data_IF_693954656593
#
_entry.id   IF_693954656593
#
_cell.length_a   1.000
_cell.length_b   1.000
_cell.length_c   1.000
_cell.angle_alpha   90.00
_cell.angle_beta   90.00
_cell.angle_gamma   90.00
#
_symmetry.space_group_name_H-M   'P 1'
#
loop_
_entity.id
_entity.type
_entity.pdbx_description
1 polymer ?
#
# COMPACT_ATOMS: atom_id res chain seq x y z
N UNK A 1 15.14 -18.06 -30.19
CA UNK A 1 13.52 -18.06 -29.41
C UNK A 1 13.56 -16.67 -29.05
N UNK A 2 12.84 -15.57 -28.98
CA UNK A 2 12.97 -14.32 -28.20
C UNK A 2 12.16 -14.35 -27.22
N UNK A 3 13.15 -14.36 -26.71
CA UNK A 3 12.80 -14.02 -25.20
C UNK A 3 11.69 -13.06 -24.37
N UNK A 4 10.76 -12.10 -25.58
CA UNK A 4 10.37 -11.09 -25.28
C UNK A 4 8.53 -11.14 -25.64
N UNK A 5 8.50 -12.24 -25.96
CA UNK A 5 6.99 -13.31 -25.95
C UNK A 5 6.48 -12.80 -24.43
N UNK A 6 7.18 -12.92 -23.53
CA UNK A 6 6.94 -12.87 -21.82
C UNK A 6 5.07 -12.02 -21.37
N UNK A 7 3.85 -12.61 -21.69
CA UNK A 7 3.23 -11.87 -21.46
C UNK A 7 2.56 -11.72 -20.06
N UNK A 8 3.47 -10.76 -18.91
CA UNK A 8 3.73 -10.80 -17.42
C UNK A 8 2.49 -10.16 -17.04
N UNK A 9 1.19 -9.39 -17.48
CA UNK A 9 0.23 -9.10 -17.14
C UNK A 9 -0.82 -10.16 -17.39
N UNK A 10 -0.84 -11.33 -18.29
CA UNK A 10 -1.56 -12.61 -18.44
C UNK A 10 -0.94 -13.24 -17.50
N UNK A 11 0.16 -13.59 -17.03
CA UNK A 11 0.57 -14.73 -15.75
C UNK A 11 0.14 -14.01 -14.69
N UNK A 12 0.02 -12.88 -14.28
CA UNK A 12 -0.08 -11.97 -13.00
C UNK A 12 -1.79 -12.72 -12.70
N UNK A 13 -2.63 -12.31 -14.00
CA UNK A 13 -3.88 -12.37 -14.14
C UNK A 13 -4.48 -13.89 -13.90
N UNK A 14 -3.60 -14.88 -14.03
CA UNK A 14 -3.44 -16.62 -14.40
C UNK A 14 -3.86 -16.92 -13.23
N UNK A 15 -2.32 -16.11 -11.97
CA UNK A 15 -2.48 -16.62 -10.95
C UNK A 15 -3.61 -15.58 -9.96
N UNK A 16 -3.70 -14.59 -9.82
CA UNK A 16 -4.54 -14.04 -9.44
C UNK A 16 -6.35 -14.74 -9.33
N UNK A 17 -6.16 -15.06 -10.47
CA UNK A 17 -7.44 -15.82 -10.86
C UNK A 17 -7.83 -17.31 -10.22
N UNK A 18 -6.34 -17.95 -10.13
CA UNK A 18 -6.34 -19.43 -9.63
C UNK A 18 -6.21 -19.13 -8.34
N UNK A 19 -5.93 -18.07 -7.37
CA UNK A 19 -5.48 -17.93 -6.06
C UNK A 19 -3.81 -18.35 -5.39
N UNK A 20 -2.97 -18.09 -6.45
CA UNK A 20 -1.66 -18.52 -7.29
C UNK A 20 -0.69 -17.52 -7.13
N UNK A 21 0.33 -17.59 -6.89
CA UNK A 21 1.33 -16.27 -6.92
C UNK A 21 2.38 -16.43 -7.90
N UNK A 22 2.25 -15.30 -8.69
CA UNK A 22 3.31 -14.90 -9.53
C UNK A 22 4.22 -14.58 -9.66
N UNK A 23 5.53 -15.21 -9.76
CA UNK A 23 7.27 -14.41 -9.58
C UNK A 23 7.63 -14.37 -10.78
N UNK A 24 8.28 -13.62 -10.75
CA UNK A 24 9.64 -13.44 -12.08
C UNK A 24 11.09 -13.73 -11.51
N UNK A 25 11.41 -15.13 -12.09
CA UNK A 25 12.21 -15.63 -11.76
C UNK A 25 13.98 -15.55 -12.59
N UNK A 26 14.50 -14.72 -12.68
CA UNK A 26 15.59 -14.20 -13.75
C UNK A 26 17.05 -14.61 -13.47
N UNK A 27 17.20 -15.12 -12.00
CA UNK A 27 18.59 -15.44 -11.64
C UNK A 27 18.26 -16.42 -10.46
N UNK A 28 19.56 -17.50 -9.79
CA UNK A 28 19.58 -18.62 -9.01
C UNK A 28 19.44 -17.65 -7.73
N UNK A 29 18.91 -16.68 -7.07
CA UNK A 29 19.38 -15.90 -6.26
C UNK A 29 17.29 -15.43 -5.87
N UNK A 30 16.99 -15.12 -6.65
CA UNK A 30 15.71 -14.89 -7.25
C UNK A 30 14.96 -16.17 -7.17
N UNK A 31 15.23 -17.64 -7.56
CA UNK A 31 14.95 -18.41 -7.31
C UNK A 31 14.42 -18.96 -5.98
N UNK A 32 16.09 -19.15 -5.20
CA UNK A 32 16.36 -19.44 -3.68
C UNK A 32 15.21 -18.74 -3.05
N UNK A 33 14.98 -17.32 -3.21
CA UNK A 33 14.09 -16.53 -2.50
C UNK A 33 12.81 -16.91 -2.64
N UNK A 34 12.32 -17.60 -3.47
CA UNK A 34 11.08 -17.33 -4.10
C UNK A 34 10.71 -19.10 -3.79
N UNK A 35 11.14 -19.74 -4.65
CA UNK A 35 11.22 -21.37 -4.33
C UNK A 35 11.57 -22.17 -2.76
N UNK A 36 12.18 -21.30 -2.04
CA UNK A 36 12.78 -22.02 -0.43
C UNK A 36 12.11 -20.73 0.27
N UNK A 37 12.78 -19.47 0.68
CA UNK A 37 12.53 -18.42 1.33
C UNK A 37 10.76 -18.29 1.71
N UNK A 38 10.46 -18.23 0.86
CA UNK A 38 8.93 -17.65 0.58
C UNK A 38 7.76 -18.83 -0.12
N UNK A 39 8.41 -20.28 0.04
CA UNK A 39 7.62 -21.26 -0.06
C UNK A 39 6.43 -21.61 1.43
N UNK A 40 7.10 -21.60 1.93
CA UNK A 40 5.91 -21.41 3.26
C UNK A 40 5.13 -20.42 3.18
N UNK A 41 5.16 -19.54 2.82
CA UNK A 41 4.21 -18.46 3.23
C UNK A 41 3.09 -18.43 1.83
N UNK A 42 3.59 -19.60 0.61
CA UNK A 42 2.60 -19.66 -0.27
C UNK A 42 1.71 -20.83 -0.10
N UNK A 43 2.23 -21.76 0.55
CA UNK A 43 1.48 -22.93 0.92
C UNK A 43 0.64 -23.11 2.25
N UNK A 44 0.87 -22.15 3.16
CA UNK A 44 0.27 -22.17 4.12
C UNK A 44 -0.49 -20.76 4.27
N UNK A 45 -1.98 -20.71 3.80
CA UNK A 45 -2.56 -19.48 3.59
C UNK A 45 -3.37 -19.35 5.26
N UNK A 46 -3.08 -18.11 5.39
CA UNK A 46 -2.91 -18.08 7.17
C UNK A 46 -4.81 -16.84 7.03
N UNK A 47 -5.37 -16.18 5.95
CA UNK A 47 -6.06 -15.40 5.86
C UNK A 47 -6.38 -15.67 4.10
N UNK A 48 -7.75 -15.24 4.27
CA UNK A 48 -8.54 -15.17 2.71
C UNK A 48 -9.40 -14.35 2.64
N UNK A 49 -9.25 -13.82 1.65
CA UNK A 49 -10.66 -12.64 1.08
C UNK A 49 -9.83 -10.99 2.02
N UNK A 50 -8.59 -11.35 1.82
CA UNK A 50 -8.29 -9.97 2.70
C UNK A 50 -8.44 -8.74 1.97
N UNK A 51 -8.94 -7.49 2.42
CA UNK A 51 -9.94 -6.10 1.62
C UNK A 51 -9.13 -5.65 3.00
N UNK A 52 -8.31 -4.50 2.35
CA UNK A 52 -7.74 -3.25 3.26
C UNK A 52 -8.95 -2.37 2.74
N UNK A 53 -9.36 -1.30 3.42
CA UNK A 53 -9.98 -0.19 3.35
C UNK A 53 -9.12 1.00 4.75
N UNK A 54 -8.71 2.27 3.80
CA UNK A 54 -8.04 3.28 4.29
C UNK A 54 -9.18 4.24 4.24
N UNK A 55 -9.80 5.16 5.65
CA UNK A 55 -10.21 6.26 5.25
C UNK A 55 -9.81 7.18 6.02
N UNK A 56 -9.23 8.38 5.35
CA UNK A 56 -8.49 9.64 5.50
C UNK A 56 -10.06 10.64 6.30
N UNK A 57 -9.41 11.31 7.03
CA UNK A 57 -10.43 12.34 8.15
C UNK A 57 -10.63 13.73 7.52
N UNK A 58 -11.21 14.07 6.62
CA UNK A 58 -11.07 15.16 6.41
C UNK A 58 -11.23 16.30 6.25
N UNK A 59 -11.18 16.48 7.99
CA UNK A 59 -11.03 17.85 9.08
C UNK A 59 -8.88 17.77 8.83
N UNK A 60 -8.47 16.79 8.58
CA UNK A 60 -6.54 16.46 8.77
C UNK A 60 -6.57 16.58 7.66
N UNK A 61 -6.76 15.79 6.46
CA UNK A 61 -6.47 15.27 5.08
C UNK A 61 -6.90 15.93 3.84
N UNK A 62 -6.85 16.96 3.35
CA UNK A 62 -7.13 17.44 2.19
C UNK A 62 -7.44 17.19 0.85
N UNK A 63 -6.18 15.84 0.94
CA UNK A 63 -6.13 15.06 -0.38
C UNK A 63 -4.77 13.91 -0.13
N UNK A 64 -5.28 12.78 -0.63
CA UNK A 64 -4.34 11.55 -0.53
C UNK A 64 -4.44 10.64 -1.97
N UNK A 65 -3.39 10.31 -2.18
CA UNK A 65 -2.72 9.28 -3.34
C UNK A 65 -2.63 7.94 -2.50
N UNK A 66 -2.65 6.80 -3.34
CA UNK A 66 -1.97 5.63 -3.11
C UNK A 66 -0.91 5.62 -4.48
N UNK A 67 0.35 5.08 -3.47
CA UNK A 67 1.47 4.83 -4.11
C UNK A 67 2.07 3.46 -4.93
N UNK A 68 1.50 3.31 -6.01
CA UNK A 68 1.44 1.84 -7.05
C UNK A 68 -0.11 1.33 -6.63
N UNK A 69 -0.01 0.04 -6.93
CA UNK A 69 -1.26 -1.12 -6.68
C UNK A 69 -2.62 -0.74 -7.55
N UNK A 70 -1.78 -0.02 -8.67
CA UNK A 70 -3.06 0.80 -9.49
C UNK A 70 -3.96 -0.41 -9.97
N UNK A 71 -3.72 -1.53 -10.05
CA UNK A 71 -4.69 -2.87 -10.15
C UNK A 71 -4.89 -3.70 -9.89
N UNK A 72 -4.84 -2.93 -8.33
CA UNK A 72 -5.67 -3.62 -6.87
C UNK A 72 -6.22 -3.07 -5.89
N UNK A 73 -6.86 -1.95 -6.77
CA UNK A 73 -8.20 -1.28 -6.22
C UNK A 73 -9.17 -1.52 -6.19
N UNK A 74 -9.48 -2.36 -4.72
CA UNK A 74 -11.44 -2.46 -4.68
C UNK A 74 -12.30 -1.17 -4.81
N UNK A 75 -13.63 -1.60 -5.24
CA UNK A 75 -14.64 -0.63 -5.27
C UNK A 75 -15.75 -0.52 -3.76
N UNK A 76 -15.32 0.61 -3.43
CA UNK A 76 -15.22 0.56 -1.83
C UNK A 76 -17.13 -0.13 -1.69
N UNK A 77 -18.11 -0.18 -1.93
CA UNK A 77 -18.94 -0.79 -2.04
C UNK A 77 -18.85 -2.69 -1.77
N UNK A 78 -18.09 -2.72 -2.77
CA UNK A 78 -17.12 -4.43 -2.64
C UNK A 78 -16.65 -4.50 -0.85
N UNK A 79 -16.10 -3.88 -0.14
CA UNK A 79 -15.12 -3.73 0.62
C UNK A 79 -16.75 -5.04 1.79
N UNK A 80 -17.64 -4.62 1.88
CA UNK A 80 -18.83 -5.12 2.78
C UNK A 80 -19.00 -6.87 1.96
N UNK A 81 -18.57 -6.94 0.88
CA UNK A 81 -19.49 -8.28 0.20
C UNK A 81 -18.21 -9.14 0.20
N UNK A 82 -18.87 -10.40 1.47
CA UNK A 82 -18.64 -11.46 1.25
C UNK A 82 -18.07 -12.29 0.32
N UNK A 83 -19.29 -12.63 -1.03
CA UNK A 83 -19.01 -12.78 -1.84
C UNK A 83 -17.83 -12.61 -2.94
N UNK A 84 -17.26 -11.09 -2.63
CA UNK A 84 -16.35 -10.40 -3.65
C UNK A 84 -15.15 -11.12 -2.74
N UNK A 85 -14.34 -12.06 -4.25
CA UNK A 85 -12.90 -12.70 -4.17
C UNK A 85 -11.82 -11.34 -3.96
N UNK A 86 -11.21 -11.88 -3.34
CA UNK A 86 -9.66 -10.75 -2.83
C UNK A 86 -8.51 -11.65 -2.57
N UNK A 87 -7.39 -10.69 -2.57
CA UNK A 87 -6.52 -11.12 -2.15
C UNK A 87 -5.53 -12.41 -0.86
N UNK A 88 -5.05 -13.26 -0.61
CA UNK A 88 -5.01 -14.19 0.39
C UNK A 88 -3.60 -13.86 0.72
N UNK A 89 -3.53 -14.27 2.35
CA UNK A 89 -2.58 -13.88 3.03
C UNK A 89 -1.65 -15.16 3.29
N UNK A 90 -0.38 -15.79 2.83
CA UNK A 90 0.14 -16.83 4.01
C UNK A 90 1.04 -16.31 4.79
N UNK A 91 1.42 -17.23 5.55
CA UNK A 91 1.88 -17.37 6.68
C UNK A 91 3.46 -16.43 6.82
N UNK A 92 4.06 -15.62 7.26
CA UNK A 92 4.92 -14.64 7.22
C UNK A 92 4.91 -13.45 6.05
N UNK A 93 3.78 -13.38 5.59
CA UNK A 93 3.78 -12.39 4.62
C UNK A 93 3.67 -11.20 5.24
N UNK A 94 4.29 -9.90 4.20
CA UNK A 94 4.02 -8.75 4.64
C UNK A 94 3.66 -8.09 3.48
N UNK A 95 2.80 -6.62 3.91
CA UNK A 95 2.60 -5.98 2.45
C UNK A 95 2.44 -4.58 2.85
N UNK A 96 3.38 -3.86 2.23
CA UNK A 96 3.25 -2.54 2.22
C UNK A 96 2.83 -1.60 1.21
N UNK A 97 1.72 -0.62 1.88
CA UNK A 97 1.17 0.33 0.69
C UNK A 97 1.62 1.96 1.44
N UNK A 98 1.72 2.44 0.93
CA UNK A 98 2.01 3.65 1.15
C UNK A 98 1.10 4.99 0.19
N UNK A 99 1.02 5.94 1.39
CA UNK A 99 0.14 7.20 1.26
C UNK A 99 1.01 8.56 0.68
N UNK A 100 0.66 9.20 0.01
CA UNK A 100 0.89 10.41 -0.13
C UNK A 100 -0.19 11.69 0.39
N UNK A 101 -0.22 12.22 1.45
CA UNK A 101 -1.08 13.22 2.30
C UNK A 101 -0.80 14.28 1.95
N UNK A 102 -1.75 14.72 1.54
CA UNK A 102 -1.74 16.54 1.64
C UNK A 102 -2.76 16.85 3.42
N UNK A 103 -1.77 17.48 3.91
CA UNK A 103 -2.75 17.61 5.36
C UNK A 103 -3.62 19.41 5.08
N UNK A 104 -4.48 19.51 5.69
CA UNK A 104 -5.78 20.40 5.66
C UNK A 104 -4.88 21.05 6.80
N UNK A 105 -4.27 22.72 5.94
CA UNK A 105 -3.49 23.61 6.44
C UNK A 105 -2.48 23.65 5.89
N UNK A 106 -1.82 23.16 4.74
CA UNK A 106 -0.31 23.19 4.02
C UNK A 106 -0.95 23.97 2.72
N UNK A 107 -0.66 24.72 2.30
CA UNK A 107 -0.75 25.61 0.62
C UNK A 107 -0.76 24.64 -0.47
N UNK A 108 -1.91 24.83 -1.45
CA UNK A 108 -2.73 23.79 -1.55
C UNK A 108 -2.11 23.08 -3.05
N UNK A 109 -2.51 21.97 -3.56
CA UNK A 109 -2.78 21.51 -4.64
C UNK A 109 -3.69 20.14 -4.95
N UNK A 110 -4.85 20.60 -5.55
CA UNK A 110 -6.05 19.42 -6.30
C UNK A 110 -6.51 18.49 -5.44
N UNK A 111 -7.71 18.31 -5.28
CA UNK A 111 -8.65 17.09 -4.86
C UNK A 111 -9.08 16.57 -5.49
N UNK A 112 -9.20 14.92 -5.45
CA UNK A 112 -10.74 14.23 -5.52
C UNK A 112 -11.60 13.64 -4.74
N UNK A 113 -12.77 13.97 -3.98
CA UNK A 113 -12.97 12.99 -2.85
C UNK A 113 -14.13 12.03 -3.30
N UNK A 114 -14.29 10.98 -2.57
CA UNK A 114 -15.10 10.27 -2.47
C UNK A 114 -15.99 9.60 -0.79
N UNK A 115 -17.02 9.58 -0.91
CA UNK A 115 -17.90 9.58 0.35
C UNK A 115 -17.80 8.31 0.94
N UNK A 116 -17.59 8.94 2.01
CA UNK A 116 -16.20 8.47 3.40
C UNK A 116 -17.18 8.38 4.92
N UNK A 117 -17.08 8.11 5.90
CA UNK A 117 -17.75 8.24 7.28
C UNK A 117 -17.59 9.55 7.80
N UNK A 118 -16.72 10.56 7.45
CA UNK A 118 -16.30 11.60 8.17
C UNK A 118 -17.29 12.62 7.20
N UNK A 119 -17.56 12.27 5.50
CA UNK A 119 -18.69 12.72 5.38
C UNK A 119 -19.94 12.73 5.30
N UNK A 120 -20.96 13.52 5.36
CA UNK A 120 -22.11 13.31 5.54
C UNK A 120 -22.69 13.65 4.08
N UNK A 121 -23.29 12.94 3.99
CA UNK A 121 -24.37 12.87 2.43
C UNK A 121 -25.70 13.55 2.22
N UNK A 122 -25.93 15.06 1.95
CA UNK A 122 -27.33 15.43 2.19
C UNK A 122 -28.13 14.72 1.11
N UNK A 123 -28.52 13.75 1.70
CA UNK A 123 -29.83 13.14 1.33
C UNK A 123 -30.87 12.37 2.63
N UNK A 124 -31.46 13.09 3.24
CA UNK A 124 -32.93 12.41 3.64
C UNK A 124 -32.69 12.96 5.05
N UNK A 125 -34.03 14.15 5.75
CA UNK A 125 -34.59 14.34 6.49
C UNK A 125 -34.40 12.90 7.65
N UNK A 126 -33.78 13.06 8.75
CA UNK A 126 -34.02 12.46 9.91
C UNK A 126 -33.94 13.76 10.80
N UNK A 127 -34.99 13.69 12.06
CA UNK A 127 -35.51 14.36 13.28
C UNK A 127 -34.20 14.57 14.10
N UNK A 128 -33.62 15.88 14.14
CA UNK A 128 -32.55 16.44 15.07
C UNK A 128 -32.61 15.56 16.37
N UNK A 129 -31.78 15.05 17.18
CA UNK A 129 -31.30 15.49 18.23
C UNK A 129 -30.93 16.43 19.43
N UNK A 130 -32.00 17.29 20.06
CA UNK A 130 -30.69 18.22 20.76
C UNK A 130 -30.29 17.77 21.55
N UNK A 131 -28.63 17.90 21.50
CA UNK A 131 -27.40 18.08 21.96
C UNK A 131 -26.62 18.74 21.22
N UNK A 132 -26.73 20.16 21.09
CA UNK A 132 -24.88 20.88 20.54
C UNK A 132 -23.70 20.27 20.81
N UNK A 133 -23.56 19.10 20.10
CA UNK A 133 -22.03 18.50 20.19
C UNK A 133 -21.85 18.00 18.79
N UNK A 134 -21.23 18.56 17.58
CA UNK A 134 -20.96 18.70 16.57
C UNK A 134 -20.12 17.28 16.96
N UNK A 135 -20.45 16.48 15.24
CA UNK A 135 -19.24 15.27 15.23
C UNK A 135 -18.05 15.97 14.90
N UNK A 136 -17.82 16.68 14.58
CA UNK A 136 -16.52 17.19 14.33
C UNK A 136 -15.40 16.63 15.97
N UNK A 137 -16.35 16.55 16.88
CA UNK A 137 -15.31 16.96 18.55
C UNK A 137 -15.41 15.56 18.86
N UNK A 138 -15.69 14.03 17.71
CA UNK A 138 -14.96 13.12 18.13
C UNK A 138 -14.03 12.48 17.77
N UNK A 139 -13.35 12.91 16.57
CA UNK A 139 -12.38 12.52 16.05
C UNK A 139 -11.51 13.63 15.50
N UNK A 140 -11.37 15.09 16.65
CA UNK A 140 -10.09 15.83 16.52
C UNK A 140 -8.84 14.76 16.53
N UNK A 141 -7.93 14.84 15.75
CA UNK A 141 -6.79 14.60 16.17
C UNK A 141 -6.60 13.38 15.37
N UNK A 142 -7.49 12.42 14.50
CA UNK A 142 -7.79 11.74 14.39
C UNK A 142 -7.15 11.41 12.47
N UNK A 143 -5.84 11.05 12.12
CA UNK A 143 -5.97 11.23 10.77
C UNK A 143 -6.08 10.15 10.15
N UNK A 144 -6.41 8.92 10.16
CA UNK A 144 -6.85 8.13 9.66
C UNK A 144 -7.48 6.86 10.16
N UNK A 145 -8.61 6.12 9.67
CA UNK A 145 -8.76 4.58 10.56
C UNK A 145 -8.43 3.79 8.85
N UNK A 146 -7.84 2.69 9.63
CA UNK A 146 -7.29 1.81 8.92
C UNK A 146 -8.73 0.64 9.04
N UNK A 147 -9.42 -0.04 8.30
CA UNK A 147 -10.11 -1.52 8.29
C UNK A 147 -9.55 -2.27 7.75
N UNK A 148 -9.15 -3.54 8.30
CA UNK A 148 -9.17 -5.24 7.63
C UNK A 148 -10.02 -5.72 8.10
N UNK A 149 -10.70 -6.24 6.61
CA UNK A 149 -11.15 -7.38 6.73
C UNK A 149 -11.01 -8.64 5.98
N UNK A 150 -11.23 -9.98 7.04
CA UNK A 150 -10.51 -11.26 6.09
C UNK A 150 -11.36 -12.21 6.83
N UNK A 151 -11.60 -13.65 5.77
CA UNK A 151 -11.58 -14.67 6.72
C UNK A 151 -10.71 -15.72 7.00
N UNK A 152 -10.81 -16.60 8.20
CA UNK A 152 -9.62 -17.42 8.52
C UNK A 152 -9.90 -18.36 7.39
N UNK A 153 -9.33 -19.49 7.54
CA UNK A 153 -8.63 -20.49 6.27
C UNK A 153 -10.27 -21.10 6.33
N UNK A 154 -10.73 -21.56 7.21
CA UNK A 154 -12.27 -22.24 7.53
C UNK A 154 -13.09 -21.95 7.91
N UNK A 155 -13.44 -20.29 8.33
CA UNK A 155 -14.48 -19.72 7.80
C UNK A 155 -14.98 -19.06 6.57
N UNK A 156 -16.29 -18.84 6.54
CA UNK A 156 -17.25 -18.63 5.56
C UNK A 156 -17.45 -17.39 5.82
N UNK A 157 -17.29 -16.54 6.89
CA UNK A 157 -17.78 -15.47 7.33
C UNK A 157 -16.57 -14.81 7.92
N UNK A 158 -16.52 -13.14 7.30
CA UNK A 158 -15.39 -12.13 7.50
C UNK A 158 -15.29 -11.70 8.47
N UNK A 159 -14.16 -11.64 9.25
CA UNK A 159 -13.71 -10.87 10.45
C UNK A 159 -13.40 -9.47 9.69
N UNK A 160 -13.95 -8.26 10.74
CA UNK A 160 -13.12 -7.13 10.47
C UNK A 160 -12.38 -6.57 11.81
N UNK A 161 -11.04 -6.07 11.50
CA UNK A 161 -10.29 -5.11 12.88
C UNK A 161 -10.20 -3.64 12.06
N UNK A 162 -10.10 -2.85 12.91
CA UNK A 162 -9.88 -1.13 13.07
C UNK A 162 -8.51 -0.72 13.61
N UNK A 163 -8.01 -0.20 12.87
CA UNK A 163 -7.15 0.51 13.57
C UNK A 163 -7.00 2.09 13.63
N UNK A 164 -7.48 3.14 14.29
CA UNK A 164 -7.01 4.37 14.08
C UNK A 164 -5.91 4.98 14.63
N UNK A 165 -5.22 5.69 13.68
CA UNK A 165 -4.21 6.52 13.77
C UNK A 165 -3.97 7.97 13.66
N UNK A 166 -3.65 8.72 14.86
CA UNK A 166 -3.73 10.06 15.24
C UNK A 166 -2.48 10.51 14.55
N UNK A 167 -2.22 12.20 14.04
CA UNK A 167 -1.16 12.37 13.96
C UNK A 167 -0.44 12.97 14.65
N UNK A 168 0.96 12.18 14.53
CA UNK A 168 2.02 12.51 14.79
C UNK A 168 3.42 12.92 14.15
N UNK A 169 3.49 13.86 14.41
CA UNK A 169 4.44 14.54 13.22
C UNK A 169 5.85 14.27 13.65
N UNK A 170 6.08 13.03 12.89
CA UNK A 170 7.40 12.48 12.54
C UNK A 170 8.31 13.12 11.26
N UNK A 171 9.48 13.57 11.07
CA UNK A 171 10.21 14.08 10.16
C UNK A 171 10.88 12.98 9.28
N UNK A 172 11.06 12.91 8.47
CA UNK A 172 11.68 11.69 7.45
C UNK A 172 12.80 11.45 7.78
N UNK A 173 13.67 12.23 8.20
CA UNK A 173 14.88 11.92 8.85
C UNK A 173 14.51 10.93 10.21
N UNK A 174 13.89 11.13 10.95
CA UNK A 174 13.80 10.81 12.16
C UNK A 174 12.35 8.86 12.17
N UNK A 175 12.44 9.00 10.70
CA UNK A 175 11.45 7.69 10.68
C UNK A 175 12.17 6.58 10.86
N UNK A 176 11.53 5.50 10.77
CA UNK A 176 12.19 3.76 10.95
C UNK A 176 13.07 3.52 9.52
N UNK A 177 14.18 2.87 9.13
CA UNK A 177 14.58 2.53 8.51
C UNK A 177 13.91 1.87 7.39
N UNK A 178 12.83 0.87 7.85
CA UNK A 178 11.67 0.23 7.06
C UNK A 178 10.75 1.27 5.95
N UNK A 179 10.28 2.52 6.67
CA UNK A 179 9.82 3.25 5.98
C UNK A 179 10.85 4.00 5.33
N UNK A 180 11.55 4.48 5.63
CA UNK A 180 12.59 5.36 4.74
C UNK A 180 13.34 4.08 3.24
N UNK A 181 13.78 3.29 3.92
CA UNK A 181 13.62 2.20 2.69
C UNK A 181 12.86 2.01 1.55
N UNK A 182 11.41 1.62 1.89
CA UNK A 182 10.09 1.76 1.17
C UNK A 182 9.96 2.47 -0.09
N UNK A 183 10.25 4.31 1.15
CA UNK A 183 10.07 5.19 0.07
C UNK A 183 10.80 5.83 -0.91
N UNK A 184 12.19 5.08 -0.64
CA UNK A 184 13.07 4.26 -1.60
C UNK A 184 12.70 4.03 -3.23
N UNK A 185 12.31 3.11 -2.08
CA UNK A 185 11.67 1.67 -3.61
C UNK A 185 10.60 2.36 -4.72
N UNK A 186 9.84 3.07 -3.93
CA UNK A 186 8.54 4.02 -4.14
C UNK A 186 8.72 4.78 -5.10
N UNK A 187 9.79 5.70 -4.58
CA UNK A 187 10.30 6.93 -5.64
C UNK A 187 11.22 6.34 -6.93
N UNK A 188 11.91 5.20 -6.98
CA UNK A 188 12.51 4.53 -8.26
C UNK A 188 11.51 4.18 -8.52
N UNK A 189 10.46 3.82 -8.21
CA UNK A 189 9.50 3.08 -9.07
C UNK A 189 8.74 4.23 -10.37
N UNK A 190 8.30 4.83 -9.31
CA UNK A 190 7.91 6.71 -10.04
C UNK A 190 8.94 7.23 -11.19
N UNK A 191 10.46 7.03 -10.59
CA UNK A 191 11.08 7.94 -11.49
C UNK A 191 11.24 7.24 -13.06
N UNK A 192 11.06 5.73 -13.04
CA UNK A 192 11.21 5.09 -13.98
C UNK A 192 9.99 4.87 -14.96
N UNK A 193 8.75 4.98 -14.49
CA UNK A 193 7.75 5.06 -14.91
C UNK A 193 7.17 6.54 -15.55
N UNK A 194 8.32 7.50 -15.17
CA UNK A 194 8.34 9.17 -15.44
C UNK A 194 6.94 9.51 -14.90
N UNK A 195 6.76 9.57 -13.87
CA UNK A 195 5.40 9.37 -12.95
C UNK A 195 5.65 11.17 -12.36
N UNK A 196 4.69 12.17 -13.57
CA UNK A 196 3.96 13.17 -12.62
C UNK A 196 4.01 13.61 -11.28
N UNK A 197 4.04 12.52 -10.44
CA UNK A 197 4.32 13.06 -9.06
C UNK A 197 5.29 12.48 -8.48
N UNK A 198 6.63 12.42 -8.78
CA UNK A 198 8.47 12.07 -8.58
C UNK A 198 8.09 13.35 -7.89
N UNK A 199 8.17 14.31 -7.69
CA UNK A 199 8.70 15.86 -7.22
C UNK A 199 9.67 15.95 -7.40
N UNK A 200 10.48 16.54 -6.26
CA UNK A 200 12.35 16.82 -6.64
C UNK A 200 13.32 15.02 -6.12
N UNK A 201 12.25 14.15 -6.40
CA UNK A 201 12.93 12.96 -6.27
C UNK A 201 14.21 12.56 -7.21
N UNK A 202 14.89 12.01 -7.33
CA UNK A 202 16.12 11.85 -8.03
C UNK A 202 16.72 10.89 -7.84
N UNK A 203 17.61 9.72 -9.44
CA UNK A 203 17.87 8.73 -8.90
C UNK A 203 19.33 8.73 -7.34
N UNK A 204 19.98 9.86 -6.99
CA UNK A 204 20.90 10.06 -6.25
C UNK A 204 20.12 10.16 -4.88
N UNK A 205 18.92 10.91 -5.13
CA UNK A 205 18.16 10.87 -3.88
C UNK A 205 17.63 9.39 -3.46
N UNK A 206 17.59 8.69 -4.33
CA UNK A 206 16.85 7.83 -3.83
C UNK A 206 18.30 6.23 -3.15
N UNK A 207 19.54 6.29 -4.35
CA UNK A 207 20.29 5.90 -3.88
C UNK A 207 21.37 6.23 -2.30
N UNK A 208 20.86 7.27 -2.01
CA UNK A 208 21.21 7.80 -0.81
C UNK A 208 20.62 7.27 0.31
N UNK A 209 19.21 8.03 0.41
CA UNK A 209 17.97 7.36 0.97
C UNK A 209 18.11 5.47 1.51
N UNK A 210 18.47 4.75 0.57
CA UNK A 210 17.99 3.73 0.56
C UNK A 210 19.20 2.85 1.46
N UNK A 211 20.83 3.58 0.81
CA UNK A 211 21.95 3.07 1.73
C UNK A 211 22.03 3.41 2.74
N UNK A 212 21.36 4.25 3.27
CA UNK A 212 21.51 5.28 4.55
C UNK A 212 19.81 4.08 5.76
N UNK A 213 19.28 3.60 5.11
CA UNK A 213 18.61 2.72 5.32
C UNK A 213 18.53 1.34 4.93
N UNK A 214 19.14 1.11 4.74
CA UNK A 214 19.73 -0.54 4.87
C UNK A 214 19.44 -1.71 5.50
N UNK A 215 19.31 -0.97 6.84
CA UNK A 215 19.01 -2.10 8.27
C UNK A 215 19.96 -3.23 8.08
N UNK A 216 19.35 -4.43 8.71
CA UNK A 216 19.44 -5.91 8.24
C UNK A 216 19.08 -6.23 7.22
N UNK A 217 20.40 -6.60 6.30
CA UNK A 217 19.96 -7.29 5.32
C UNK A 217 20.19 -8.42 4.58
N UNK A 218 19.91 -9.59 5.79
CA UNK A 218 20.36 -11.17 5.75
C UNK A 218 20.25 -11.82 4.07
N UNK A 219 19.41 -11.44 3.57
CA UNK A 219 19.10 -11.94 2.21
C UNK A 219 20.39 -10.99 1.19
N UNK A 220 21.11 -9.85 1.61
CA UNK A 220 21.10 -8.74 0.78
C UNK A 220 20.79 -8.66 -0.63
N UNK A 221 18.81 -8.66 -0.11
CA UNK A 221 18.10 -7.63 -1.09
C UNK A 221 18.06 -6.49 -1.81
N UNK A 222 17.91 -5.65 -0.30
CA UNK A 222 18.36 -4.34 -0.33
C UNK A 222 19.70 -3.81 -1.24
N UNK A 223 20.54 -4.74 -0.75
CA UNK A 223 22.28 -4.32 -1.35
C UNK A 223 21.88 -4.49 -2.74
N UNK A 224 21.00 -5.28 -3.43
CA UNK A 224 20.64 -5.37 -4.98
C UNK A 224 20.24 -4.32 -5.52
N UNK A 225 18.79 -4.04 -4.59
CA UNK A 225 18.13 -3.15 -4.89
C UNK A 225 19.06 -1.65 -5.24
N UNK A 226 20.06 -1.20 -4.61
CA UNK A 226 21.13 -0.34 -4.49
C UNK A 226 21.86 -0.22 -5.72
N UNK A 227 22.29 -1.17 -6.04
CA UNK A 227 23.14 -1.57 -7.40
C UNK A 227 22.16 -1.67 -8.46
N UNK A 228 20.91 -1.78 -8.57
CA UNK A 228 19.78 -1.67 -9.84
C UNK A 228 19.81 -0.09 -9.64
N UNK A 229 19.77 0.57 -9.01
CA UNK A 229 19.08 2.42 -9.11
C UNK A 229 20.54 2.64 -9.24
N UNK A 230 21.61 2.07 -9.17
CA UNK A 230 23.22 2.62 -9.35
C UNK A 230 23.08 2.15 -11.11
N UNK A 231 22.89 1.51 -11.18
CA UNK A 231 23.19 1.04 -12.79
C UNK A 231 21.91 1.83 -13.59
N UNK A 232 21.00 1.78 -13.44
CA UNK A 232 19.81 3.05 -14.06
C UNK A 232 20.23 4.44 -13.94
N UNK A 233 20.81 4.31 -12.60
CA UNK A 233 21.52 5.77 -12.63
C UNK A 233 22.42 6.85 -13.83
N UNK A 234 23.20 5.33 -13.82
CA UNK A 234 24.43 5.51 -14.92
C UNK A 234 24.32 5.21 -16.34
N UNK A 235 22.94 4.98 -17.04
CA UNK A 235 22.38 4.68 -18.16
C UNK A 235 21.55 5.93 -18.41
N UNK A 236 21.53 6.60 -18.27
CA UNK A 236 21.47 8.33 -18.76
C UNK A 236 22.27 9.12 -19.21
#
# INVERSE_FOLDING_TARGET
MCIRDRKDGKLEQLADNGNGMYAYIDNFREAHKVLIEQMSGSLETIAKDVKIQIEFNPSEVKSYRLIGYENRVLAAKDFDNDKKDAGEIGAGHSVTALYELQLSGAVDQTASAQNLKYQQTDAVEQPKPADGKTSQDKHSGELLTLALRFKKPDAQKSERIEFTLKDEPTSFSTASSEFRFAAAVASFGMILRGSQHQGQTSMKWVEETATRAIGSDVGGYRAEFIDLVRQAGGAR
#
